data_IF_400680566047
#
_entry.id   IF_400680566047
#
_cell.length_a   1.000
_cell.length_b   1.000
_cell.length_c   1.000
_cell.angle_alpha   90.00
_cell.angle_beta   90.00
_cell.angle_gamma   90.00
#
_symmetry.space_group_name_H-M   'P 1'
#
loop_
_entity.id
_entity.type
_entity.pdbx_description
1 polymer ?
#
# COMPACT_ATOMS: atom_id res chain seq x y z
N UNK A 1 -0.05 -20.20 37.00
CA UNK A 1 -0.79 -20.39 35.90
C UNK A 1 -0.63 -19.14 34.94
N UNK A 2 -0.20 -20.29 33.64
CA UNK A 2 0.37 -18.88 32.29
C UNK A 2 -1.33 -18.39 32.52
N UNK A 3 -1.38 -16.61 32.18
CA UNK A 3 -2.72 -16.04 31.88
C UNK A 3 -2.75 -16.12 30.44
N UNK A 4 -2.25 -16.61 29.78
CA UNK A 4 -2.83 -17.15 27.98
C UNK A 4 -3.44 -18.21 27.97
N UNK A 5 -3.44 -19.36 29.28
CA UNK A 5 -4.02 -20.23 28.92
C UNK A 5 -5.89 -20.29 29.05
N UNK A 6 -6.54 -19.19 29.20
CA UNK A 6 -7.73 -18.23 29.25
C UNK A 6 -8.26 -17.90 27.84
N UNK A 7 -7.36 -17.57 26.87
CA UNK A 7 -7.52 -16.95 25.35
C UNK A 7 -7.50 -18.54 24.62
N UNK A 8 -9.17 -18.48 23.83
CA UNK A 8 -9.53 -19.57 22.85
C UNK A 8 -8.59 -18.87 21.37
N UNK A 9 -8.85 -17.51 21.24
CA UNK A 9 -8.11 -16.98 19.72
C UNK A 9 -7.97 -15.18 19.99
N UNK A 10 -6.53 -15.15 18.96
CA UNK A 10 -5.81 -13.91 19.07
C UNK A 10 -5.35 -14.22 17.78
N UNK A 11 -6.30 -12.69 17.54
CA UNK A 11 -5.99 -12.26 16.44
C UNK A 11 -4.77 -11.34 15.65
N UNK A 12 -4.31 -11.04 15.04
CA UNK A 12 -3.42 -10.22 14.43
C UNK A 12 -3.49 -9.51 13.38
N UNK A 13 -3.90 -7.72 12.93
CA UNK A 13 -3.41 -7.57 12.18
C UNK A 13 -1.76 -7.37 11.66
N UNK A 14 -1.78 -7.21 10.36
CA UNK A 14 -0.37 -7.94 9.68
C UNK A 14 0.84 -6.73 9.64
N UNK A 15 0.24 -5.72 9.36
CA UNK A 15 1.21 -4.46 9.41
C UNK A 15 1.45 -4.06 10.79
N UNK A 16 2.95 -3.71 10.87
CA UNK A 16 3.89 -3.65 11.77
C UNK A 16 4.01 -4.39 12.69
N UNK A 17 2.78 -5.48 13.11
CA UNK A 17 2.58 -6.15 14.28
C UNK A 17 3.68 -7.45 13.67
N UNK A 18 3.33 -8.19 12.95
CA UNK A 18 4.21 -9.43 12.23
C UNK A 18 4.88 -9.34 10.92
N UNK A 19 4.69 -8.06 10.24
CA UNK A 19 5.78 -7.71 8.74
C UNK A 19 5.56 -5.94 8.81
N UNK A 20 7.29 -5.76 8.51
CA UNK A 20 7.69 -4.18 8.40
C UNK A 20 7.86 -3.97 6.77
N UNK A 21 7.64 -2.91 6.16
CA UNK A 21 7.66 -3.10 4.74
C UNK A 21 9.22 -2.37 5.00
N UNK A 22 10.48 -3.13 4.11
CA UNK A 22 11.41 -2.76 3.63
C UNK A 22 11.72 -1.28 3.47
N UNK A 23 10.90 -0.40 2.54
CA UNK A 23 11.66 0.93 2.19
C UNK A 23 10.03 1.27 2.01
N UNK A 24 9.35 2.04 1.98
CA UNK A 24 8.34 3.39 1.23
C UNK A 24 7.77 2.37 -0.34
N UNK A 25 6.89 2.41 -0.64
CA UNK A 25 6.49 1.86 -1.96
C UNK A 25 6.80 3.54 -2.74
N UNK A 26 7.13 4.45 -2.82
CA UNK A 26 6.73 5.20 -3.76
C UNK A 26 8.73 5.52 -3.88
N UNK A 27 9.61 4.99 -3.25
CA UNK A 27 11.08 4.67 -3.15
C UNK A 27 11.40 3.48 -3.99
N UNK A 28 10.58 2.63 -4.16
CA UNK A 28 10.45 1.40 -4.33
C UNK A 28 10.11 1.69 -6.01
N UNK A 29 9.43 2.35 -6.39
CA UNK A 29 8.51 2.81 -7.62
C UNK A 29 9.84 3.67 -8.49
N UNK A 30 10.26 4.79 -7.74
CA UNK A 30 11.26 5.61 -7.90
C UNK A 30 12.85 4.86 -8.36
N UNK A 31 13.03 3.52 -7.52
CA UNK A 31 14.00 2.86 -8.18
C UNK A 31 14.12 1.41 -9.29
N UNK A 32 12.76 1.14 -9.19
CA UNK A 32 12.11 0.49 -10.38
C UNK A 32 12.63 1.12 -11.51
N UNK A 33 11.36 2.25 -11.84
CA UNK A 33 11.64 3.18 -12.72
C UNK A 33 12.77 3.46 -13.54
N UNK A 34 13.91 4.01 -12.91
CA UNK A 34 15.55 4.18 -12.78
C UNK A 34 16.14 2.67 -13.51
N UNK A 35 15.76 1.80 -13.15
CA UNK A 35 16.03 0.30 -14.19
C UNK A 35 15.73 0.06 -15.32
N UNK A 36 14.38 1.11 -15.54
CA UNK A 36 13.91 0.98 -16.92
C UNK A 36 14.10 1.89 -17.78
N UNK A 37 15.03 2.87 -17.10
CA UNK A 37 15.53 4.21 -17.96
C UNK A 37 14.53 5.06 -17.68
N UNK A 38 13.77 5.14 -16.95
CA UNK A 38 12.51 6.13 -16.24
C UNK A 38 13.27 7.05 -15.12
N UNK A 39 14.10 8.06 -15.54
CA UNK A 39 14.90 9.14 -14.64
C UNK A 39 14.00 10.08 -13.85
N UNK A 40 13.16 10.08 -13.07
CA UNK A 40 12.29 10.78 -12.60
C UNK A 40 12.76 11.22 -11.19
N UNK A 41 12.48 12.77 -10.72
CA UNK A 41 12.83 12.95 -8.83
C UNK A 41 12.27 12.25 -8.44
N UNK A 42 12.65 11.45 -7.48
CA UNK A 42 12.06 10.25 -6.26
C UNK A 42 11.15 11.11 -5.33
N UNK A 43 11.56 12.15 -4.91
CA UNK A 43 10.71 12.71 -3.67
C UNK A 43 9.84 13.10 -4.80
N UNK A 44 9.10 13.63 -5.76
CA UNK A 44 7.86 13.50 -6.69
C UNK A 44 7.22 12.56 -6.76
N UNK A 45 7.96 11.41 -7.17
CA UNK A 45 7.16 10.21 -7.05
C UNK A 45 6.90 9.75 -5.94
N UNK A 46 7.58 10.07 -4.57
CA UNK A 46 6.88 9.56 -3.21
C UNK A 46 5.79 10.31 -2.78
N UNK A 47 5.61 11.82 -2.93
CA UNK A 47 4.56 12.42 -3.16
C UNK A 47 3.42 12.63 -3.56
N UNK A 48 3.48 12.12 -5.14
CA UNK A 48 2.57 11.93 -6.34
C UNK A 48 1.54 9.94 -5.37
N UNK A 49 2.81 9.25 -5.09
CA UNK A 49 2.08 7.94 -4.72
C UNK A 49 1.22 8.62 -3.25
N UNK A 50 1.23 9.40 -2.66
CA UNK A 50 1.10 9.44 -1.12
C UNK A 50 -0.68 10.48 -1.81
N UNK A 51 -0.45 11.01 -3.17
CA UNK A 51 -1.68 12.08 -3.54
C UNK A 51 -2.67 11.16 -3.96
N UNK A 52 -2.12 9.96 -4.96
CA UNK A 52 -2.73 9.11 -5.70
C UNK A 52 -3.80 8.02 -4.35
N UNK A 53 -2.91 7.79 -3.37
CA UNK A 53 -3.57 7.00 -2.38
C UNK A 53 -4.36 7.48 -1.66
N UNK A 54 -4.87 9.24 -1.34
CA UNK A 54 -5.96 9.51 -0.92
C UNK A 54 -6.93 9.50 -1.84
N UNK A 55 -6.61 10.41 -3.27
CA UNK A 55 -7.60 10.23 -4.32
C UNK A 55 -8.60 9.17 -4.55
N UNK A 56 -7.59 7.49 -4.45
CA UNK A 56 -8.01 6.66 -4.76
C UNK A 56 -8.97 6.18 -3.78
N UNK A 57 -8.71 6.10 -2.30
CA UNK A 57 -9.03 5.86 -0.81
C UNK A 57 -10.67 7.00 -0.81
N UNK A 58 -10.85 8.02 -1.60
CA UNK A 58 -11.15 8.80 -1.30
C UNK A 58 -12.95 8.64 -2.69
N UNK A 59 -12.30 8.32 -3.76
CA UNK A 59 -13.19 7.88 -4.82
C UNK A 59 -13.97 6.62 -5.16
N UNK A 60 -12.34 5.44 -4.21
CA UNK A 60 -13.02 4.26 -5.04
C UNK A 60 -12.90 3.49 -3.65
N UNK A 61 -13.43 3.35 -2.25
CA UNK A 61 -13.18 3.04 -0.91
C UNK A 61 -13.03 1.83 -1.12
N UNK A 62 -12.16 0.87 -0.10
CA UNK A 62 -12.57 -0.55 0.24
C UNK A 62 -11.86 -1.29 -1.54
N UNK A 63 -11.22 -0.81 -2.05
CA UNK A 63 -10.16 -1.41 -3.18
C UNK A 63 -10.99 -1.28 -4.72
N UNK A 64 -12.01 -0.82 -4.15
CA UNK A 64 -13.17 -0.19 -5.30
C UNK A 64 -14.73 -0.77 -5.32
N UNK A 65 -14.52 -1.81 -4.08
CA UNK A 65 -15.82 -2.81 -4.17
C UNK A 65 -17.19 -2.40 -4.35
N UNK A 66 -17.50 -1.27 -4.00
CA UNK A 66 -18.62 -0.46 -4.31
C UNK A 66 -18.90 0.37 -5.63
N UNK A 67 -17.58 0.62 -6.39
CA UNK A 67 -17.40 1.69 -7.48
C UNK A 67 -17.22 0.64 -8.58
N UNK A 68 -17.34 -0.79 -8.29
CA UNK A 68 -17.04 -1.38 -9.79
C UNK A 68 -15.42 -1.71 -9.86
N UNK A 69 -14.56 -1.44 -9.63
CA UNK A 69 -13.21 -1.50 -10.05
C UNK A 69 -13.19 -2.48 -9.10
N UNK A 70 -12.09 -3.66 -9.58
CA UNK A 70 -11.53 -4.54 -9.24
C UNK A 70 -10.72 -4.26 -8.25
N UNK A 71 -9.98 -4.90 -7.42
CA UNK A 71 -8.82 -4.54 -6.26
C UNK A 71 -7.48 -4.31 -7.44
N UNK A 72 -7.58 -5.36 -8.26
CA UNK A 72 -6.11 -5.42 -9.26
C UNK A 72 -6.17 -3.72 -10.00
N UNK A 73 -7.08 -3.95 -10.43
CA UNK A 73 -7.55 -2.29 -11.49
C UNK A 73 -7.40 -0.69 -10.83
N UNK A 74 -7.69 -1.03 -9.25
CA UNK A 74 -7.72 0.04 -8.49
C UNK A 74 -5.88 0.23 -8.03
N UNK A 75 -4.84 -0.70 -7.62
CA UNK A 75 -3.49 -0.31 -7.16
C UNK A 75 -3.50 0.03 -8.79
N UNK A 76 -3.84 -0.70 -10.02
CA UNK A 76 -2.95 -0.21 -11.61
C UNK A 76 -3.42 1.62 -11.35
N UNK A 77 -4.68 2.11 -11.42
CA UNK A 77 -5.13 3.58 -11.60
C UNK A 77 -4.47 4.49 -10.45
N UNK A 78 -3.41 3.74 -9.10
CA UNK A 78 -2.99 4.18 -8.67
C UNK A 78 -1.11 5.38 -9.04
N UNK A 79 -1.02 4.72 -10.27
CA UNK A 79 0.00 4.86 -11.08
C UNK A 79 -0.48 5.70 -12.61
N UNK A 80 -1.32 6.10 -12.75
CA UNK A 80 -1.58 6.41 -13.39
C UNK A 80 -2.04 8.01 -13.33
#
# INVERSE_FOLDING_TARGET
MSCLSRFRLITFDVHNTLLQIRSAPGKKYGELGAMFGISNNKNQLVANYVQSWHKMNRLHPNFGLKTKIGYKQWWQMMIG
#
